data_IF_261496169954
#
_entry.id   IF_261496169954
#
_cell.length_a   1.000
_cell.length_b   1.000
_cell.length_c   1.000
_cell.angle_alpha   90.00
_cell.angle_beta   90.00
_cell.angle_gamma   90.00
#
_symmetry.space_group_name_H-M   'P 1'
#
loop_
_entity.id
_entity.type
_entity.pdbx_description
1 polymer ?
#
# COMPACT_ATOMS: atom_id res chain seq x y z
N UNK A 1 -14.89 17.21 -14.94
CA UNK A 1 -14.54 15.45 -15.22
C UNK A 1 -15.66 14.85 -14.14
N UNK A 2 -16.23 13.68 -14.63
CA UNK A 2 -16.63 13.08 -13.88
C UNK A 2 -16.28 11.99 -13.05
N UNK A 3 -16.95 12.51 -11.68
CA UNK A 3 -15.99 12.03 -10.27
C UNK A 3 -16.26 10.09 -10.27
N UNK A 4 -17.35 9.96 -10.67
CA UNK A 4 -17.72 8.57 -10.25
C UNK A 4 -17.15 7.62 -11.12
N UNK A 5 -16.84 7.54 -12.08
CA UNK A 5 -15.74 6.58 -13.07
C UNK A 5 -14.62 6.46 -11.82
N UNK A 6 -14.03 7.24 -11.52
CA UNK A 6 -12.69 7.41 -10.91
C UNK A 6 -13.05 6.92 -9.52
N UNK A 7 -13.76 7.07 -8.98
CA UNK A 7 -14.72 6.44 -7.55
C UNK A 7 -14.42 4.90 -8.09
N UNK A 8 -15.22 4.67 -9.13
CA UNK A 8 -15.38 3.20 -9.23
C UNK A 8 -14.17 2.19 -9.98
N UNK A 9 -13.29 3.48 -10.25
CA UNK A 9 -11.90 2.47 -10.50
C UNK A 9 -10.92 2.22 -9.92
N UNK A 10 -11.34 3.15 -8.61
CA UNK A 10 -10.20 3.13 -7.04
C UNK A 10 -10.41 1.92 -6.38
N UNK A 11 -11.87 1.00 -6.48
CA UNK A 11 -12.43 0.24 -5.95
C UNK A 11 -12.37 0.19 -4.56
N UNK A 12 -13.10 1.19 -4.03
CA UNK A 12 -12.91 1.36 -2.47
C UNK A 12 -13.42 0.30 -1.25
N UNK A 13 -14.19 -0.61 -1.83
CA UNK A 13 -14.14 -1.80 -1.36
C UNK A 13 -12.92 -2.46 -1.11
N UNK A 14 -12.05 -2.33 -1.45
CA UNK A 14 -10.60 -3.04 -1.26
C UNK A 14 -10.20 -2.33 -0.21
N UNK A 15 -9.92 -1.10 -0.33
CA UNK A 15 -9.39 -0.06 0.88
C UNK A 15 -9.00 -0.88 2.56
N UNK A 16 -10.28 -1.58 2.90
CA UNK A 16 -10.32 -2.20 4.26
C UNK A 16 -8.74 -2.76 4.68
N UNK A 17 -8.81 -3.71 3.74
CA UNK A 17 -7.65 -4.99 3.72
C UNK A 17 -6.22 -3.72 3.76
N UNK A 18 -5.96 -2.58 2.80
CA UNK A 18 -4.81 -1.71 3.39
C UNK A 18 -5.16 -1.32 4.37
N UNK A 19 -6.12 -0.73 4.89
CA UNK A 19 -6.04 -0.45 6.08
C UNK A 19 -5.91 -1.29 7.49
N UNK A 20 -6.01 -2.15 7.13
CA UNK A 20 -6.12 -3.13 7.89
C UNK A 20 -4.98 -3.67 8.47
N UNK A 21 -3.98 -3.46 7.61
CA UNK A 21 -2.62 -3.94 8.15
C UNK A 21 -1.96 -2.61 8.68
N UNK A 22 -2.33 -1.54 8.81
CA UNK A 22 -1.53 -0.72 9.85
C UNK A 22 -2.11 -0.44 10.58
N UNK A 23 -3.65 -0.61 11.21
CA UNK A 23 -3.91 -0.27 12.19
C UNK A 23 -3.68 -1.22 13.06
N UNK A 24 -3.34 -2.69 12.45
CA UNK A 24 -2.64 -4.40 12.90
C UNK A 24 -1.08 -3.44 13.37
N UNK A 25 -0.38 -3.19 12.76
CA UNK A 25 0.97 -2.44 12.99
C UNK A 25 1.28 -1.54 13.86
N UNK A 26 0.42 -0.48 13.64
CA UNK A 26 -0.21 0.58 15.12
C UNK A 26 -0.26 -0.28 16.21
N UNK A 27 -0.83 -1.03 16.24
CA UNK A 27 -1.77 -1.48 17.62
C UNK A 27 -0.46 -2.11 18.00
N UNK A 28 -0.14 -2.94 17.70
CA UNK A 28 0.77 -4.10 17.88
C UNK A 28 2.00 -3.22 18.72
N UNK A 29 2.86 -2.17 18.17
CA UNK A 29 3.82 -1.11 18.44
C UNK A 29 3.14 -0.28 19.36
N UNK A 30 1.73 0.28 19.14
CA UNK A 30 1.12 0.60 20.76
C UNK A 30 1.06 -0.28 22.13
N UNK A 31 0.80 -1.50 21.68
CA UNK A 31 0.83 -2.38 22.62
C UNK A 31 2.22 -3.03 23.37
N UNK A 32 3.34 -2.88 22.74
CA UNK A 32 4.25 -3.10 23.20
C UNK A 32 5.28 -1.90 23.95
N UNK A 33 4.43 -0.96 24.37
CA UNK A 33 4.98 -0.23 25.13
C UNK A 33 5.65 1.20 24.09
N UNK A 34 5.59 2.24 23.68
CA UNK A 34 5.94 3.54 23.14
C UNK A 34 6.96 4.17 24.35
N UNK A 35 8.04 4.40 24.10
CA UNK A 35 8.63 5.43 24.53
C UNK A 35 8.11 7.13 24.36
N UNK A 36 8.40 8.02 24.85
CA UNK A 36 7.71 9.63 24.87
C UNK A 36 8.53 9.66 23.24
N UNK A 37 9.59 9.56 22.12
CA UNK A 37 9.41 9.93 21.15
C UNK A 37 8.10 8.72 20.03
N UNK A 38 8.37 8.18 20.54
CA UNK A 38 7.53 7.06 19.48
C UNK A 38 6.00 7.46 19.87
N UNK A 39 5.84 8.08 21.25
CA UNK A 39 4.45 8.01 21.25
C UNK A 39 4.10 9.78 21.05
N UNK A 40 5.37 10.52 20.45
CA UNK A 40 5.13 11.73 20.41
C UNK A 40 5.13 11.67 18.26
N UNK A 41 5.33 10.72 17.74
CA UNK A 41 5.11 10.39 16.08
C UNK A 41 4.07 9.57 15.90
N UNK A 42 3.58 9.27 17.06
CA UNK A 42 2.64 8.04 16.78
C UNK A 42 1.82 8.16 15.70
N UNK A 43 0.81 9.62 16.15
CA UNK A 43 -0.39 10.12 14.98
C UNK A 43 0.12 9.86 13.63
N UNK A 44 0.96 11.30 13.81
CA UNK A 44 1.19 11.50 12.39
C UNK A 44 1.97 10.50 11.40
N UNK A 45 2.79 9.52 12.00
CA UNK A 45 3.08 8.45 10.83
C UNK A 45 2.20 7.22 11.05
N UNK A 46 1.23 6.59 11.57
CA UNK A 46 0.35 6.29 11.35
C UNK A 46 -1.00 6.70 10.18
N UNK A 47 -1.02 7.93 10.33
CA UNK A 47 -1.92 8.49 9.68
C UNK A 47 -1.25 9.07 8.03
N UNK A 48 -0.13 9.19 8.04
CA UNK A 48 1.04 8.74 7.00
C UNK A 48 0.98 8.06 5.99
N UNK A 49 1.31 6.78 7.14
CA UNK A 49 0.94 5.14 6.35
C UNK A 49 0.22 5.21 5.83
N UNK A 50 -1.71 5.06 6.75
CA UNK A 50 -2.53 5.03 6.32
C UNK A 50 -2.85 5.78 4.62
N UNK A 51 -2.53 6.91 4.70
CA UNK A 51 -2.71 7.85 3.29
C UNK A 51 -1.16 6.80 2.04
N UNK A 52 -0.52 6.46 2.55
CA UNK A 52 0.26 5.90 1.48
C UNK A 52 -0.15 4.62 1.58
N UNK A 53 -1.04 3.52 2.27
CA UNK A 53 -0.99 2.29 1.78
C UNK A 53 -2.49 2.31 0.81
N UNK A 54 -3.26 3.33 1.24
CA UNK A 54 -4.48 3.53 0.27
C UNK A 54 -4.09 4.34 -0.55
N UNK A 55 -2.84 5.09 -1.13
CA UNK A 55 -2.78 5.36 -2.56
C UNK A 55 -1.88 4.62 -3.04
N UNK A 56 -1.30 3.35 -2.81
CA UNK A 56 -0.56 2.17 -3.18
C UNK A 56 -1.99 1.16 -3.69
N UNK A 57 -2.94 1.30 -2.62
CA UNK A 57 -3.82 -0.41 -3.61
C UNK A 57 -5.06 0.68 -4.12
N UNK A 58 -4.89 2.02 -4.52
CA UNK A 58 -5.54 2.76 -5.72
C UNK A 58 -5.08 2.75 -7.01
N UNK A 59 -3.39 3.05 -6.75
CA UNK A 59 -2.44 2.50 -7.83
C UNK A 59 -2.61 1.17 -7.97
N UNK A 60 -2.89 0.43 -7.30
CA UNK A 60 -2.91 -1.29 -7.86
C UNK A 60 -4.22 -1.32 -8.36
N UNK A 61 -5.44 -1.02 -7.96
CA UNK A 61 -6.46 -0.78 -8.91
C UNK A 61 -6.58 -0.04 -10.44
N UNK A 62 -6.11 1.29 -10.36
CA UNK A 62 -5.93 1.78 -11.74
C UNK A 62 -4.70 0.80 -12.90
N UNK A 63 -3.76 0.81 -12.05
CA UNK A 63 -2.98 -0.14 -13.06
C UNK A 63 -3.49 -1.69 -13.36
N UNK A 64 -4.53 -2.21 -12.72
CA UNK A 64 -5.14 -3.23 -13.35
C UNK A 64 -5.73 -3.26 -14.34
N UNK A 65 -6.95 -2.21 -13.94
CA UNK A 65 -8.13 -1.98 -15.05
C UNK A 65 -7.33 -1.07 -15.93
N UNK A 66 -6.21 -0.68 -15.79
CA UNK A 66 -4.99 0.07 -17.69
C UNK A 66 -4.42 -1.57 -18.11
N UNK A 67 -3.78 -2.16 -17.30
CA UNK A 67 -3.17 -3.55 -18.00
C UNK A 67 -4.22 -4.48 -18.60
N UNK A 68 -4.98 -4.28 -18.02
CA UNK A 68 -6.64 -5.61 -18.43
C UNK A 68 -7.25 -5.10 -19.90
N UNK A 69 -6.89 -3.43 -19.52
CA UNK A 69 -7.79 -3.43 -20.78
C UNK A 69 -6.65 -3.15 -22.19
N UNK A 70 -5.35 -2.75 -21.79
CA UNK A 70 -4.75 -3.08 -23.04
C UNK A 70 -4.11 -4.11 -23.56
N UNK A 71 -4.03 -5.32 -22.68
CA UNK A 71 -4.06 -6.80 -23.26
C UNK A 71 -4.84 -7.59 -23.32
N UNK A 72 -6.40 -6.58 -23.27
CA UNK A 72 -7.53 -7.05 -24.11
C UNK A 72 -8.33 -7.95 -22.89
N UNK A 73 -7.70 -8.61 -22.16
CA UNK A 73 -8.21 -9.62 -20.86
C UNK A 73 -9.81 -8.98 -20.80
N UNK A 74 -9.82 -7.77 -20.15
CA UNK A 74 -11.45 -7.43 -19.83
C UNK A 74 -12.34 -7.43 -21.32
N UNK A 75 -11.82 -6.90 -22.59
CA UNK A 75 -12.98 -7.09 -23.26
C UNK A 75 -13.14 -8.71 -23.96
N UNK A 76 -12.10 -9.85 -23.56
CA UNK A 76 -12.28 -11.11 -24.20
C UNK A 76 -13.16 -11.64 -23.15
N UNK A 77 -13.13 -11.14 -22.01
CA UNK A 77 -14.11 -11.72 -20.60
C UNK A 77 -15.71 -10.84 -20.68
N UNK A 78 -15.43 -9.73 -21.76
CA UNK A 78 -16.86 -9.12 -21.20
C UNK A 78 -16.77 -8.44 -20.44
N UNK A 79 -16.08 -7.86 -19.19
CA UNK A 79 -16.50 -7.04 -18.60
C UNK A 79 -16.78 -5.88 -18.46
N UNK A 80 -17.96 -5.37 -18.11
CA UNK A 80 -18.39 -3.59 -18.16
C UNK A 80 -18.13 -2.99 -16.53
N UNK A 81 -18.05 -3.96 -15.58
CA UNK A 81 -17.69 -3.16 -14.39
C UNK A 81 -16.32 -2.34 -14.24
N UNK A 82 -15.46 -2.90 -15.02
CA UNK A 82 -14.17 -1.63 -15.50
C UNK A 82 -14.46 -0.40 -16.18
N UNK A 83 -13.37 0.60 -15.73
CA UNK A 83 -13.92 1.95 -16.07
C UNK A 83 -13.37 2.37 -17.50
N UNK A 84 -12.36 1.37 -18.01
CA UNK A 84 -11.86 1.70 -19.37
C UNK A 84 -13.24 0.10 -20.48
N UNK A 85 -13.07 -0.30 -19.66
CA UNK A 85 -13.81 -1.24 -20.79
C UNK A 85 -15.03 -1.03 -20.95
N UNK A 86 -15.79 -0.50 -19.82
CA UNK A 86 -17.26 0.56 -20.06
C UNK A 86 -17.27 1.58 -20.67
N UNK A 87 -15.95 2.05 -21.11
CA UNK A 87 -15.90 3.43 -22.10
C UNK A 87 -15.50 4.58 -21.07
N UNK A 88 -16.13 4.42 -19.77
CA UNK A 88 -16.28 5.64 -19.02
C UNK A 88 -14.86 6.70 -18.59
N UNK A 89 -14.32 6.02 -19.42
CA UNK A 89 -12.35 6.71 -19.32
C UNK A 89 -11.95 6.14 -20.10
N UNK A 90 -10.79 7.10 -20.54
CA UNK A 90 -9.90 6.07 -21.76
C UNK A 90 -8.51 6.38 -21.42
N UNK A 91 -7.94 5.47 -22.31
CA UNK A 91 -7.10 4.46 -21.76
C UNK A 91 -5.71 5.81 -21.39
N UNK A 92 -5.80 6.72 -21.65
CA UNK A 92 -4.94 7.92 -22.21
C UNK A 92 -4.97 8.61 -20.51
N UNK A 93 -6.49 9.27 -19.91
CA UNK A 93 -6.67 9.63 -18.85
C UNK A 93 -6.65 8.37 -17.81
N UNK A 94 -6.52 7.19 -17.94
CA UNK A 94 -6.36 5.81 -16.94
C UNK A 94 -4.68 6.02 -16.37
N UNK A 95 -3.62 6.18 -17.62
CA UNK A 95 -2.38 5.91 -17.48
C UNK A 95 -1.97 7.60 -16.86
N UNK A 96 -2.57 8.33 -17.18
CA UNK A 96 -2.23 9.80 -16.47
C UNK A 96 -2.70 9.81 -14.59
N UNK A 97 -3.45 8.82 -14.66
CA UNK A 97 -4.45 8.46 -13.36
C UNK A 97 -3.35 7.40 -12.54
N UNK A 98 -2.85 6.93 -13.63
CA UNK A 98 -1.51 5.67 -12.37
C UNK A 98 -0.30 6.75 -12.41
N UNK A 99 -0.44 7.50 -13.65
CA UNK A 99 1.40 8.05 -13.19
C UNK A 99 1.29 9.34 -11.62
N UNK A 100 -0.14 9.57 -11.79
CA UNK A 100 -0.30 10.88 -10.28
C UNK A 100 -0.55 10.50 -9.24
N UNK A 101 -1.41 9.08 -9.22
CA UNK A 101 -1.39 8.43 -8.08
C UNK A 101 -0.29 7.19 -7.77
N UNK A 102 0.78 7.30 -8.41
CA UNK A 102 2.23 7.05 -7.96
C UNK A 102 3.13 8.10 -7.77
N UNK A 103 2.86 9.20 -8.20
CA UNK A 103 3.70 9.98 -7.84
C UNK A 103 3.65 10.61 -6.33
N UNK A 104 2.23 10.31 -5.96
CA UNK A 104 1.19 10.69 -4.67
C UNK A 104 1.69 10.04 -3.63
N UNK A 105 1.74 8.72 -4.17
CA UNK A 105 2.04 7.35 -2.89
C UNK A 105 3.55 7.90 -3.20
N UNK A 106 4.18 8.17 -3.88
CA UNK A 106 6.07 8.43 -3.30
C UNK A 106 5.85 9.31 -2.67
N UNK A 107 5.49 10.59 -2.94
CA UNK A 107 5.37 11.77 -2.07
C UNK A 107 4.76 11.55 -0.42
N UNK A 108 3.55 10.89 -0.10
CA UNK A 108 2.69 10.59 1.05
C UNK A 108 4.36 9.59 1.73
N UNK A 109 5.07 8.50 0.99
CA UNK A 109 5.58 7.71 1.67
C UNK A 109 6.77 8.20 2.38
N UNK A 110 7.62 9.17 1.72
CA UNK A 110 8.49 10.02 1.54
C UNK A 110 7.97 10.70 3.10
N UNK A 111 7.02 11.85 2.81
CA UNK A 111 6.48 12.37 4.08
C UNK A 111 6.57 11.94 4.86
N UNK A 112 5.99 10.51 5.46
CA UNK A 112 5.88 9.70 6.59
C UNK A 112 7.35 9.41 7.37
N UNK A 113 8.15 9.15 6.01
CA UNK A 113 9.69 8.60 6.43
C UNK A 113 10.37 9.26 7.07
N UNK A 114 10.08 10.82 6.79
CA UNK A 114 10.39 11.98 7.23
C UNK A 114 10.11 12.32 8.69
N UNK A 115 8.43 12.02 8.97
CA UNK A 115 8.23 11.74 10.01
C UNK A 115 8.52 11.15 11.16
N UNK A 116 8.99 9.78 10.63
CA UNK A 116 9.02 8.93 11.34
C UNK A 116 10.35 8.50 12.06
N UNK A 117 11.57 8.82 10.99
CA UNK A 117 13.08 9.25 11.57
C UNK A 117 13.55 10.46 11.48
N UNK A 118 13.27 11.56 11.13
CA UNK A 118 14.11 12.93 10.86
C UNK A 118 14.21 13.74 12.54
N UNK A 119 14.89 13.32 13.57
CA UNK A 119 15.08 14.10 14.69
C UNK A 119 14.17 15.43 14.46
N UNK A 120 13.78 15.85 15.55
CA UNK A 120 12.79 17.81 15.40
C UNK A 120 11.60 18.24 14.37
N UNK A 121 11.66 16.95 13.24
CA UNK A 121 10.19 17.12 12.26
C UNK A 121 8.87 17.23 13.16
N UNK A 122 8.54 15.96 13.72
CA UNK A 122 7.56 15.91 15.04
C UNK A 122 8.09 16.83 16.14
N UNK A 123 7.15 17.69 16.80
CA UNK A 123 6.94 18.04 18.18
C UNK A 123 7.50 16.78 19.46
N UNK A 124 8.52 16.80 19.88
CA UNK A 124 8.87 15.84 21.16
C UNK A 124 9.78 14.58 20.64
N UNK A 125 10.59 14.96 19.22
CA UNK A 125 11.31 13.68 18.61
C UNK A 125 12.46 14.49 18.23
N UNK A 126 12.87 15.67 19.00
CA UNK A 126 14.16 17.04 18.84
C UNK A 126 15.01 15.81 19.69
N UNK A 127 15.37 14.84 20.84
CA UNK A 127 16.49 14.01 21.09
C UNK A 127 16.63 12.90 20.75
N UNK A 128 16.15 12.44 19.49
CA UNK A 128 16.40 11.57 19.09
C UNK A 128 17.42 11.21 17.83
N UNK A 129 18.20 10.03 17.70
CA UNK A 129 19.19 10.04 16.68
C UNK A 129 18.31 9.65 15.36
N UNK A 130 19.11 10.22 14.22
CA UNK A 130 18.42 9.94 12.97
C UNK A 130 18.81 8.19 12.47
N UNK A 131 18.17 7.38 12.12
CA UNK A 131 18.13 6.21 12.00
C UNK A 131 17.94 5.77 10.37
N UNK A 132 19.65 6.34 9.45
CA UNK A 132 19.21 5.75 8.51
C UNK A 132 19.42 4.65 7.48
N UNK A 133 19.30 3.59 8.47
CA UNK A 133 19.26 2.70 7.64
C UNK A 133 17.77 1.42 7.56
N UNK A 134 16.97 2.05 9.02
CA UNK A 134 15.91 1.91 8.84
C UNK A 134 15.14 2.25 7.82
N UNK A 135 15.37 3.97 7.71
CA UNK A 135 14.90 4.87 7.00
C UNK A 135 14.93 4.38 5.45
N UNK A 136 16.12 3.70 4.85
CA UNK A 136 16.32 3.40 3.59
C UNK A 136 15.78 2.03 3.23
N UNK A 137 15.91 1.43 4.48
CA UNK A 137 15.15 -0.54 4.06
C UNK A 137 13.63 0.04 3.92
N UNK A 138 12.81 0.99 4.71
CA UNK A 138 11.25 1.01 4.89
C UNK A 138 11.24 1.96 3.24
N UNK A 139 12.24 2.75 2.56
CA UNK A 139 12.50 3.58 1.70
C UNK A 139 12.20 2.39 0.61
N UNK A 140 12.96 1.54 0.66
CA UNK A 140 13.19 0.56 -0.65
C UNK A 140 12.14 -0.23 -0.51
N UNK A 141 11.13 -0.64 0.61
CA UNK A 141 9.83 -1.49 0.09
C UNK A 141 9.14 -0.17 -0.29
N UNK A 142 9.01 0.77 -0.08
CA UNK A 142 7.70 1.63 -0.28
C UNK A 142 8.19 1.62 -1.46
N UNK A 143 9.08 1.71 -2.32
CA UNK A 143 9.19 2.11 -3.73
C UNK A 143 9.29 0.15 -4.64
N UNK A 144 9.16 -0.39 -3.88
CA UNK A 144 9.00 -1.80 -4.09
C UNK A 144 7.34 -2.35 -4.23
N UNK A 145 6.26 -1.60 -3.33
CA UNK A 145 5.31 -1.56 -3.21
C UNK A 145 5.04 -0.34 -4.55
N UNK A 146 5.33 0.55 -5.05
CA UNK A 146 5.21 1.20 -6.28
C UNK A 146 5.27 0.22 -7.09
N UNK A 147 6.53 -0.57 -7.36
CA UNK A 147 6.56 -1.83 -8.26
C UNK A 147 5.63 -2.48 -8.39
N UNK A 148 5.31 -3.11 -7.83
CA UNK A 148 4.74 -4.42 -7.10
C UNK A 148 3.08 -4.11 -7.70
N UNK A 149 2.51 -3.06 -7.22
CA UNK A 149 1.15 -2.13 -7.41
C UNK A 149 1.44 -2.04 -9.02
N UNK A 150 2.23 -1.16 -10.06
CA UNK A 150 2.77 -1.76 -10.93
C UNK A 150 2.09 -2.92 -12.14
N UNK A 151 3.37 -3.97 -11.51
CA UNK A 151 3.65 -4.95 -12.53
C UNK A 151 2.50 -6.30 -11.72
N UNK A 152 1.41 -5.98 -11.04
CA UNK A 152 0.51 -6.80 -10.94
C UNK A 152 -0.01 -7.18 -12.11
N UNK A 153 -0.46 -6.70 -13.20
CA UNK A 153 -1.16 -6.59 -14.42
C UNK A 153 -0.41 -5.79 -15.67
N UNK A 154 0.56 -4.66 -15.54
CA UNK A 154 1.21 -3.73 -16.86
C UNK A 154 2.66 -4.76 -17.12
N UNK A 155 2.96 -4.76 -17.89
CA UNK A 155 3.85 -5.24 -18.54
C UNK A 155 4.51 -6.37 -19.24
N UNK A 156 4.96 -6.81 -19.48
CA UNK A 156 5.50 -8.56 -20.40
C UNK A 156 5.79 -9.85 -19.39
N UNK A 157 6.01 -9.15 -18.02
CA UNK A 157 6.39 -9.94 -17.14
C UNK A 157 5.26 -9.93 -15.80
N UNK A 158 3.96 -9.73 -16.13
CA UNK A 158 2.77 -9.17 -14.77
C UNK A 158 2.85 -10.45 -14.26
N UNK A 159 3.27 -10.52 -12.76
CA UNK A 159 3.15 -11.24 -11.95
C UNK A 159 1.79 -12.09 -11.53
N UNK A 160 0.78 -10.97 -11.83
CA UNK A 160 -0.53 -11.59 -11.60
C UNK A 160 -0.64 -12.78 -12.72
N UNK A 161 -0.58 -12.57 -13.67
CA UNK A 161 -0.72 -13.56 -14.50
C UNK A 161 0.55 -15.10 -14.71
N UNK A 162 1.12 -14.68 -13.49
CA UNK A 162 2.31 -16.18 -13.02
C UNK A 162 1.72 -16.90 -11.42
N UNK A 163 0.90 -16.99 -11.48
CA UNK A 163 0.22 -17.48 -9.91
C UNK A 163 1.13 -16.81 -9.12
N UNK A 164 1.68 -16.03 -9.07
CA UNK A 164 2.38 -15.19 -7.70
C UNK A 164 1.62 -14.23 -6.91
N UNK A 165 -0.13 -13.75 -6.99
CA UNK A 165 -0.73 -12.83 -6.37
C UNK A 165 -0.66 -13.38 -4.95
N UNK A 166 -1.26 -14.47 -4.63
CA UNK A 166 -1.05 -14.61 -2.96
C UNK A 166 0.38 -14.42 -2.28
N UNK A 167 1.60 -14.69 -3.01
CA UNK A 167 2.48 -14.64 -2.29
C UNK A 167 2.91 -13.06 -2.24
N UNK A 168 2.41 -12.21 -3.44
CA UNK A 168 2.79 -10.72 -2.61
C UNK A 168 1.84 -10.09 -2.30
N UNK A 169 0.06 -10.87 -1.96
CA UNK A 169 0.00 -9.99 -0.87
C UNK A 169 -0.07 -10.71 0.23
N UNK A 170 0.23 -11.66 0.70
CA UNK A 170 0.89 -11.91 1.86
C UNK A 170 2.45 -10.89 2.55
N UNK A 171 3.22 -10.73 1.28
CA UNK A 171 4.30 -10.17 1.57
C UNK A 171 3.93 -8.40 1.73
N UNK A 172 2.91 -8.14 1.08
CA UNK A 172 2.47 -6.82 1.40
C UNK A 172 1.56 -5.85 2.11
N UNK A 173 0.55 -6.88 2.41
CA UNK A 173 -0.48 -7.20 3.22
C UNK A 173 -0.19 -7.46 4.92
N UNK A 174 0.70 -8.36 4.45
CA UNK A 174 1.21 -8.98 5.69
C UNK A 174 2.79 -8.37 6.20
N UNK A 175 3.47 -9.48 6.16
CA UNK A 175 4.56 -8.91 6.70
C UNK A 175 5.00 -7.41 6.62
N UNK A 176 5.38 -7.07 4.95
CA UNK A 176 5.91 -5.50 5.07
C UNK A 176 5.10 -4.66 5.20
N UNK A 177 3.68 -4.90 5.08
CA UNK A 177 2.81 -3.77 6.01
C UNK A 177 2.46 -3.52 7.69
N UNK A 178 2.07 -4.94 8.44
CA UNK A 178 2.31 -4.91 9.62
C UNK A 178 3.71 -4.62 9.97
N UNK A 179 4.99 -5.53 9.93
CA UNK A 179 6.12 -5.19 10.52
C UNK A 179 6.58 -3.87 9.82
N UNK A 180 5.81 -3.19 8.69
CA UNK A 180 6.60 -2.24 8.32
C UNK A 180 6.16 -0.88 9.45
N UNK A 181 4.68 -0.74 9.50
CA UNK A 181 3.78 0.25 10.30
C UNK A 181 4.62 -0.06 11.67
N UNK A 182 4.81 -1.33 12.18
CA UNK A 182 5.51 -1.49 14.08
C UNK A 182 7.08 -0.86 13.71
N UNK A 183 7.78 -1.18 13.09
CA UNK A 183 9.05 -0.52 12.37
C UNK A 183 9.30 1.31 12.68
N UNK A 184 8.02 2.18 11.70
CA UNK A 184 8.01 3.06 11.33
C UNK A 184 7.93 4.13 12.77
N UNK A 185 7.00 3.63 13.63
CA UNK A 185 6.31 3.99 15.00
C UNK A 185 7.54 3.23 16.03
N UNK A 186 7.94 2.49 16.61
CA UNK A 186 8.43 1.57 17.77
C UNK A 186 9.59 1.65 17.22
N UNK A 187 10.24 1.83 16.07
CA UNK A 187 12.08 1.37 15.78
C UNK A 187 12.19 -0.01 16.24
N UNK A 188 11.54 -0.70 16.22
CA UNK A 188 11.50 -2.14 16.31
C UNK A 188 10.74 -3.33 15.78
N UNK A 189 11.11 -4.29 15.97
CA UNK A 189 10.49 -5.63 15.05
C UNK A 189 10.21 -6.76 15.86
N UNK A 190 9.62 -7.08 17.16
CA UNK A 190 9.62 -8.28 18.22
C UNK A 190 9.11 -9.85 17.05
N UNK A 191 9.83 -10.33 17.67
CA UNK A 191 9.65 -11.69 16.73
C UNK A 191 7.82 -12.07 16.64
N UNK A 192 7.26 -11.80 17.72
CA UNK A 192 5.84 -11.88 17.96
C UNK A 192 5.08 -11.35 16.96
N UNK A 193 5.25 -10.04 16.38
CA UNK A 193 4.70 -9.31 15.33
C UNK A 193 4.30 -9.80 14.17
N UNK A 194 5.16 -10.90 14.02
CA UNK A 194 5.28 -11.65 13.02
C UNK A 194 4.00 -12.81 13.12
N UNK A 195 3.11 -13.18 13.53
CA UNK A 195 1.62 -13.77 13.92
C UNK A 195 0.86 -12.64 13.95
N UNK A 196 0.13 -11.23 14.26
CA UNK A 196 -0.29 -10.54 13.46
C UNK A 196 0.01 -9.97 11.77
N UNK A 197 1.08 -9.86 11.40
CA UNK A 197 1.30 -9.97 10.23
C UNK A 197 0.72 -10.96 9.45
N UNK A 198 1.09 -12.44 9.66
CA UNK A 198 0.97 -13.17 8.85
C UNK A 198 -0.77 -13.54 8.93
N UNK A 199 -1.35 -12.98 10.14
CA UNK A 199 -3.33 -13.43 10.29
C UNK A 199 -3.41 -12.31 9.25
N UNK A 200 -3.38 -10.82 8.85
CA UNK A 200 -3.56 -10.05 8.14
C UNK A 200 -3.02 -10.69 6.30
N UNK A 201 -2.31 -10.92 6.36
CA UNK A 201 -1.54 -11.54 4.62
C UNK A 201 -2.69 -12.54 4.56
N UNK A 202 -2.86 -13.95 5.73
CA UNK A 202 -3.89 -14.59 4.97
C UNK A 202 -5.13 -14.77 5.36
N UNK A 203 -5.69 -13.28 5.70
CA UNK A 203 -6.82 -12.75 5.13
C UNK A 203 -7.43 -12.17 3.92
N UNK A 204 -5.83 -11.51 3.96
CA UNK A 204 -6.11 -10.75 2.18
C UNK A 204 -5.44 -11.66 1.41
N UNK A 205 -4.93 -13.14 1.41
CA UNK A 205 -4.90 -14.05 0.12
C UNK A 205 -6.40 -14.78 0.19
N UNK A 206 -7.09 -14.79 1.59
CA UNK A 206 -8.73 -15.33 1.03
C UNK A 206 -9.88 -14.11 0.41
N UNK A 207 -9.53 -13.34 1.03
CA UNK A 207 -10.38 -12.31 -0.03
C UNK A 207 -9.42 -11.77 -1.42
N UNK A 208 -8.57 -12.03 -2.04
CA UNK A 208 -8.00 -12.21 -2.82
C UNK A 208 -8.72 -13.19 -3.81
N UNK A 209 -8.43 -14.68 -3.30
CA UNK A 209 -9.41 -16.29 -3.75
C UNK A 209 -10.74 -15.81 -4.48
N UNK A 210 -11.31 -15.44 -2.62
CA UNK A 210 -12.63 -15.09 -3.05
C UNK A 210 -13.38 -14.15 -4.23
N UNK A 211 -12.35 -13.07 -4.36
CA UNK A 211 -12.60 -12.55 -5.89
C UNK A 211 -12.14 -13.05 -6.69
N UNK A 212 -11.56 -13.75 -6.77
CA UNK A 212 -11.29 -14.71 -8.34
C UNK A 212 -12.08 -15.77 -8.72
N UNK A 213 -13.18 -16.49 -7.84
CA UNK A 213 -13.89 -17.37 -8.20
C UNK A 213 -14.93 -16.93 -8.44
#
# INVERSE_FOLDING_TARGET
MKIKPWIQAARLRTLPLAITCVLLGGAVARAHGLDETGLARFTPVVVGALVTVMLLQILANFANDYGDFTKGTDTAAGRTDRALASGLLTAYAMKKGVTITAISALVAGVVTLILAFVPGVVPGTGGATLDGARMGLLGAFGVAGIVAAMRYTMGKQAYGYQGLGDLYVMLFFGLIGVLGVGLLVAHEVPATWVLPALFSGCMSVAVLNLNNL
#
